data_IF_914015107208
#
_entry.id   IF_914015107208
#
_cell.length_a   1.000
_cell.length_b   1.000
_cell.length_c   1.000
_cell.angle_alpha   90.00
_cell.angle_beta   90.00
_cell.angle_gamma   90.00
#
_symmetry.space_group_name_H-M   'P 1'
#
loop_
_entity.id
_entity.type
_entity.pdbx_description
1 polymer ?
#
# COMPACT_ATOMS: atom_id res chain seq x y z
N UNK A 1 4.84 9.87 -12.68
CA UNK A 1 4.84 9.31 -11.24
C UNK A 1 5.26 8.38 -10.83
N UNK A 2 5.81 7.84 -9.61
CA UNK A 2 5.47 6.07 -8.80
C UNK A 2 3.96 6.07 -8.66
N UNK A 3 3.47 5.00 -8.91
CA UNK A 3 2.30 4.46 -8.33
C UNK A 3 1.62 5.07 -7.10
N UNK A 4 2.46 4.71 -5.79
CA UNK A 4 2.36 4.97 -4.49
C UNK A 4 1.77 6.65 -4.17
N UNK A 5 3.17 7.56 -4.91
CA UNK A 5 2.89 8.63 -5.13
C UNK A 5 1.21 9.39 -5.84
N UNK A 6 1.16 8.69 -6.71
CA UNK A 6 -0.13 9.44 -7.69
C UNK A 6 -1.02 9.08 -7.04
N UNK A 7 -1.38 8.09 -5.86
CA UNK A 7 -2.66 7.55 -5.01
C UNK A 7 -2.42 8.61 -3.75
N UNK A 8 -1.52 9.62 -3.68
CA UNK A 8 -1.66 10.21 -2.64
C UNK A 8 -0.72 9.24 -1.09
N UNK A 9 -0.17 7.98 -1.46
CA UNK A 9 0.03 7.40 -0.38
C UNK A 9 2.03 8.00 -0.35
N UNK A 10 2.32 8.17 0.92
CA UNK A 10 3.64 8.47 1.04
C UNK A 10 4.48 7.09 1.30
N UNK A 11 5.64 7.06 1.05
CA UNK A 11 6.62 5.56 1.60
C UNK A 11 7.42 5.86 2.32
N UNK A 12 6.73 5.35 3.46
CA UNK A 12 7.32 4.86 5.16
C UNK A 12 8.75 4.60 4.93
N UNK A 13 9.09 3.93 4.75
CA UNK A 13 10.30 2.71 4.51
C UNK A 13 10.24 1.14 3.50
N UNK A 14 11.25 1.24 2.83
CA UNK A 14 11.87 0.33 1.45
C UNK A 14 12.60 -0.67 2.06
N UNK A 15 12.21 -1.91 2.37
CA UNK A 15 13.28 -3.24 2.83
C UNK A 15 12.74 -4.11 1.61
N UNK A 16 13.81 -5.46 1.67
CA UNK A 16 15.37 -5.15 2.20
C UNK A 16 16.01 -4.09 1.72
N UNK A 17 15.99 -3.43 0.53
CA UNK A 17 16.52 -2.85 -0.39
C UNK A 17 17.00 -1.19 0.18
N UNK A 18 18.02 -1.33 0.37
CA UNK A 18 18.38 0.52 1.37
C UNK A 18 18.27 0.02 2.59
N UNK A 19 18.04 -0.69 3.32
CA UNK A 19 17.16 -0.81 4.52
C UNK A 19 18.59 -0.56 5.86
N UNK A 20 18.69 0.42 6.41
CA UNK A 20 19.48 -0.11 7.63
C UNK A 20 18.67 -0.29 8.92
N UNK A 21 19.85 -0.70 9.93
CA UNK A 21 18.79 -0.83 10.94
C UNK A 21 18.61 0.48 12.06
N UNK A 22 19.12 1.51 11.76
CA UNK A 22 19.10 2.80 12.46
C UNK A 22 17.33 2.95 11.82
N UNK A 23 16.54 2.63 10.79
CA UNK A 23 15.55 3.01 10.05
C UNK A 23 14.78 1.67 10.90
N UNK A 24 14.80 1.08 10.90
CA UNK A 24 13.87 -0.60 11.37
C UNK A 24 12.98 -0.58 12.24
N UNK A 25 13.61 0.91 13.24
CA UNK A 25 12.58 0.94 14.35
C UNK A 25 11.08 1.80 14.08
N UNK A 26 11.00 2.26 12.67
CA UNK A 26 10.53 2.85 12.08
C UNK A 26 9.24 2.10 10.89
N UNK A 27 9.45 0.66 10.93
CA UNK A 27 8.74 0.37 9.81
C UNK A 27 7.34 0.34 10.99
N UNK A 28 7.13 0.11 11.80
CA UNK A 28 5.43 -0.15 12.59
C UNK A 28 4.97 1.46 12.60
N UNK A 29 5.51 2.84 11.85
CA UNK A 29 4.92 3.88 11.95
C UNK A 29 3.98 4.05 10.41
N UNK A 30 4.20 2.94 9.53
CA UNK A 30 3.36 2.54 8.42
C UNK A 30 1.55 1.84 9.01
N UNK A 31 1.14 2.69 7.60
CA UNK A 31 -0.48 2.41 7.95
C UNK A 31 -0.23 0.99 7.62
N UNK A 32 -0.16 0.69 6.70
CA UNK A 32 0.27 -0.78 5.99
C UNK A 32 1.32 -0.97 4.77
N UNK A 33 1.42 -2.12 4.69
CA UNK A 33 2.63 -2.92 3.30
C UNK A 33 2.23 -2.81 2.56
N UNK A 34 2.81 -3.13 1.35
CA UNK A 34 2.97 -3.39 -0.18
C UNK A 34 3.53 -4.75 -0.26
N UNK A 35 3.53 -5.58 -0.87
CA UNK A 35 4.32 -7.01 -1.04
C UNK A 35 4.43 -6.51 -2.55
N UNK A 36 4.83 -5.95 -3.49
CA UNK A 36 4.94 -5.93 -4.98
C UNK A 36 4.91 -7.88 -5.68
N UNK A 37 5.55 -8.04 -5.09
CA UNK A 37 5.70 -9.71 -5.45
C UNK A 37 5.75 -10.74 -4.12
N UNK A 38 4.76 -11.90 -4.01
CA UNK A 38 4.46 -12.31 -3.18
C UNK A 38 5.54 -13.33 -2.87
N UNK A 39 6.40 -13.74 -3.48
CA UNK A 39 8.23 -14.73 -3.44
C UNK A 39 8.83 -13.54 -2.31
N UNK A 40 8.69 -12.26 -2.82
CA UNK A 40 9.66 -11.58 -1.19
C UNK A 40 9.29 -10.75 -0.78
N UNK A 41 9.52 -10.63 0.44
CA UNK A 41 8.50 -9.80 1.69
C UNK A 41 7.48 -9.84 2.18
N UNK A 42 6.73 -10.95 1.60
CA UNK A 42 5.58 -11.95 2.08
C UNK A 42 5.56 -12.06 3.36
N UNK A 43 6.32 -13.40 3.92
CA UNK A 43 7.09 -13.45 5.03
C UNK A 43 6.57 -12.21 6.27
N UNK A 44 7.67 -11.00 5.71
CA UNK A 44 7.84 -10.02 6.69
C UNK A 44 6.84 -9.13 6.63
N UNK A 45 5.72 -8.95 5.78
CA UNK A 45 4.55 -8.65 5.69
C UNK A 45 3.54 -9.18 7.22
N UNK A 46 3.50 -10.53 6.86
CA UNK A 46 2.98 -11.56 7.90
C UNK A 46 3.49 -11.32 9.39
N UNK A 47 4.62 -11.03 9.27
CA UNK A 47 5.02 -10.79 10.26
C UNK A 47 4.87 -9.63 11.04
N UNK A 48 4.74 -8.77 10.68
CA UNK A 48 4.57 -7.44 10.72
C UNK A 48 2.48 -7.41 10.97
N UNK A 49 2.13 -7.92 10.10
CA UNK A 49 0.25 -8.14 10.31
C UNK A 49 0.21 -8.57 12.17
N UNK A 50 1.14 -9.94 11.93
CA UNK A 50 1.01 -10.77 13.90
C UNK A 50 1.21 -9.61 14.55
N UNK A 51 2.48 -9.25 15.05
CA UNK A 51 3.27 -8.60 15.55
C UNK A 51 2.69 -6.93 16.08
N UNK A 52 2.67 -6.17 14.88
CA UNK A 52 2.62 -4.63 14.57
C UNK A 52 0.75 -4.64 14.55
N UNK A 53 -0.14 -5.56 13.78
CA UNK A 53 -1.28 -5.47 13.48
C UNK A 53 -1.38 -4.34 11.84
N UNK A 54 -0.57 -4.11 11.77
CA UNK A 54 -0.29 -3.50 10.28
C UNK A 54 -0.86 -4.67 9.06
N UNK A 55 -1.59 -4.64 8.55
CA UNK A 55 -2.66 -4.72 7.24
C UNK A 55 -1.19 -4.82 6.29
N UNK A 56 -1.43 -5.51 4.87
CA UNK A 56 -0.46 -5.68 3.85
C UNK A 56 -1.27 -5.92 2.44
N UNK A 57 -1.15 -5.18 1.49
CA UNK A 57 -1.43 -5.51 0.04
C UNK A 57 0.14 -6.54 -0.66
N UNK A 58 -0.81 -7.54 -1.30
CA UNK A 58 0.11 -8.47 -1.66
C UNK A 58 -0.41 -8.91 -3.05
N UNK A 59 -1.36 -8.28 -3.85
CA UNK A 59 -1.27 -8.14 -4.95
C UNK A 59 -0.41 -7.31 -5.80
N UNK A 60 -0.19 -7.93 -7.07
CA UNK A 60 0.81 -7.39 -7.98
C UNK A 60 0.45 -6.68 -9.01
N UNK A 61 1.06 -5.17 -8.68
CA UNK A 61 0.38 -4.12 -9.61
C UNK A 61 0.43 -4.23 -10.63
N UNK A 62 0.45 -5.48 -11.85
CA UNK A 62 0.76 -5.86 -13.11
C UNK A 62 -0.78 -5.83 -13.94
N UNK A 63 -0.43 -5.58 -14.99
CA UNK A 63 -1.75 -5.62 -16.51
C UNK A 63 -2.78 -4.88 -15.14
N UNK A 64 -4.15 -4.05 -16.21
CA UNK A 64 -5.04 -3.48 -15.68
C UNK A 64 -5.70 -3.72 -14.95
N UNK A 65 -6.03 -5.05 -14.49
CA UNK A 65 -6.94 -5.66 -13.49
C UNK A 65 -6.26 -5.89 -11.77
N UNK A 66 -4.95 -6.31 -11.98
CA UNK A 66 -4.49 -6.40 -10.87
C UNK A 66 -4.06 -5.07 -9.97
N UNK A 67 -3.88 -4.12 -11.29
CA UNK A 67 -3.44 -3.00 -10.79
C UNK A 67 -4.62 -2.06 -9.81
N UNK A 68 -5.51 -2.37 -10.87
CA UNK A 68 -7.23 -1.81 -10.20
C UNK A 68 -7.65 -2.57 -8.79
N UNK A 69 -7.15 -3.49 -8.84
CA UNK A 69 -7.42 -4.46 -7.85
C UNK A 69 -6.41 -3.96 -6.24
N UNK A 70 -5.25 -3.74 -6.93
CA UNK A 70 -4.27 -3.31 -5.79
C UNK A 70 -4.34 -1.38 -5.32
N UNK A 71 -4.54 -0.78 -6.51
CA UNK A 71 -4.96 0.54 -6.16
C UNK A 71 -6.53 0.31 -4.79
N UNK A 72 -7.33 -0.29 -5.57
CA UNK A 72 -8.30 -0.23 -4.23
C UNK A 72 -8.46 -0.64 -3.61
N UNK A 73 -7.59 -1.28 -2.87
CA UNK A 73 -7.07 -1.96 -1.57
C UNK A 73 -6.28 -1.34 -0.58
N UNK A 74 -5.86 -0.07 -1.43
CA UNK A 74 -5.44 0.84 -1.03
C UNK A 74 -6.05 1.88 -0.44
N UNK A 75 -7.55 1.99 -1.49
CA UNK A 75 -8.11 3.16 -0.84
C UNK A 75 -9.32 2.36 0.26
N UNK A 76 -9.15 1.28 0.39
CA UNK A 76 -10.00 0.34 1.08
C UNK A 76 -8.98 1.16 2.80
N UNK A 77 -8.02 0.71 3.11
CA UNK A 77 -6.91 0.84 4.15
C UNK A 77 -7.02 2.15 4.37
N UNK A 78 -6.28 3.30 3.33
CA UNK A 78 -6.26 4.53 3.76
C UNK A 78 -7.53 4.92 3.95
N UNK A 79 -8.97 4.62 3.44
CA UNK A 79 -10.32 5.01 4.10
C UNK A 79 -10.58 5.21 5.46
N UNK A 80 -10.11 3.35 6.10
CA UNK A 80 -10.06 3.03 8.00
C UNK A 80 -9.58 3.97 7.88
N UNK A 81 -8.86 4.74 7.62
CA UNK A 81 -7.71 5.55 8.70
C UNK A 81 -8.52 7.11 8.61
N UNK A 82 -8.85 7.52 7.43
CA UNK A 82 -9.68 8.69 6.38
C UNK A 82 -10.97 8.65 7.60
N UNK A 83 -11.96 7.44 7.39
CA UNK A 83 -13.21 7.98 7.98
C UNK A 83 -12.77 8.37 9.58
N UNK A 84 -11.78 8.08 10.46
CA UNK A 84 -11.57 8.08 12.10
C UNK A 84 -10.96 9.89 12.04
N UNK A 85 -10.31 10.17 11.27
CA UNK A 85 -9.36 10.94 11.46
C UNK A 85 -9.93 12.51 10.48
N UNK A 86 -10.78 12.51 9.58
CA UNK A 86 -10.83 13.51 9.03
C UNK A 86 -12.88 13.41 8.14
N UNK A 87 -13.08 12.66 8.89
CA UNK A 87 -15.03 12.61 8.46
C UNK A 87 -15.07 12.24 6.96
N UNK A 88 -14.04 11.80 6.11
CA UNK A 88 -14.14 12.14 4.92
C UNK A 88 -13.71 11.08 4.28
N UNK A 89 -13.96 10.36 3.21
CA UNK A 89 -13.71 9.54 2.18
C UNK A 89 -13.16 9.74 1.25
N UNK A 90 -11.87 9.28 0.95
CA UNK A 90 -10.84 9.30 -0.16
C UNK A 90 -11.76 8.55 -1.38
N UNK A 91 -11.67 9.00 -2.48
CA UNK A 91 -12.40 8.52 -3.61
C UNK A 91 -11.22 8.33 -4.45
N UNK A 92 -11.14 7.08 -4.96
CA UNK A 92 -9.81 6.61 -5.90
C UNK A 92 -10.48 5.80 -6.68
N UNK A 93 -11.91 5.94 -7.45
CA UNK A 93 -12.78 5.09 -8.08
C UNK A 93 -12.46 5.95 -9.76
N UNK A 94 -11.71 7.33 -9.59
CA UNK A 94 -11.31 8.06 -10.65
C UNK A 94 -10.26 7.61 -11.22
N UNK A 95 -9.29 7.88 -10.02
CA UNK A 95 -7.89 7.64 -10.22
C UNK A 95 -7.87 5.41 -10.93
N UNK A 96 -8.75 5.12 -10.48
CA UNK A 96 -8.81 3.26 -11.70
C UNK A 96 -9.27 3.66 -12.98
N UNK A 97 -10.09 4.12 -12.97
CA UNK A 97 -10.71 4.58 -14.26
C UNK A 97 -10.12 5.29 -15.17
N UNK A 98 -9.47 6.07 -14.99
CA UNK A 98 -8.36 6.83 -15.73
C UNK A 98 -7.24 5.84 -15.89
N UNK A 99 -6.68 4.73 -15.01
CA UNK A 99 -5.88 4.10 -15.27
C UNK A 99 -6.26 3.06 -16.15
N UNK A 100 -7.36 2.81 -16.30
CA UNK A 100 -8.27 1.41 -17.03
C UNK A 100 -8.83 1.48 -18.76
N UNK A 101 -9.14 3.33 -18.77
CA UNK A 101 -9.95 3.66 -20.06
C UNK A 101 -8.95 3.33 -20.64
N UNK A 102 -7.87 3.66 -20.94
CA UNK A 102 -6.81 3.52 -22.05
C UNK A 102 -6.27 2.36 -23.17
N UNK A 103 -7.08 1.60 -22.43
CA UNK A 103 -7.00 -0.07 -23.21
C UNK A 103 -7.64 -0.52 -24.23
#
# INVERSE_FOLDING_TARGET
KRLPGESGVSVNQVIPEGASLKYLKDLPRAWFNAVPYREVGLMTATFSEKEYGMPYISITPMGISNTADFIEQIGKLVNVWASVLSERKLNYRLYVENQTKFV
#
